data_IF_901836860943
#
_entry.id   IF_901836860943
#
_cell.length_a   1.000
_cell.length_b   1.000
_cell.length_c   1.000
_cell.angle_alpha   90.00
_cell.angle_beta   90.00
_cell.angle_gamma   90.00
#
_symmetry.space_group_name_H-M   'P 1'
#
loop_
_entity.id
_entity.type
_entity.pdbx_description
1 polymer ?
#
# COMPACT_ATOMS: atom_id res chain seq x y z
N UNK A 1 -13.22 7.18 -4.72
CA UNK A 1 -12.73 6.58 -5.80
C UNK A 1 -12.81 5.27 -5.50
N UNK A 2 -13.41 4.49 -6.37
CA UNK A 2 -13.41 2.97 -6.38
C UNK A 2 -12.76 3.15 -8.11
N UNK A 3 -11.52 2.85 -8.10
CA UNK A 3 -11.02 2.16 -9.43
C UNK A 3 -10.83 1.04 -9.82
N UNK A 4 -11.07 0.56 -11.10
CA UNK A 4 -11.03 -0.87 -11.64
C UNK A 4 -9.33 -1.67 -10.72
N UNK A 5 -10.29 -2.69 -10.10
CA UNK A 5 -9.20 -3.83 -9.31
C UNK A 5 -8.38 -4.12 -10.58
N UNK A 6 -8.50 -4.54 -11.74
CA UNK A 6 -7.97 -5.61 -12.52
C UNK A 6 -6.74 -4.88 -12.93
N UNK A 7 -6.68 -3.46 -12.96
CA UNK A 7 -5.58 -2.87 -13.48
C UNK A 7 -4.69 -3.00 -12.42
N UNK A 8 -4.79 -2.90 -10.88
CA UNK A 8 -4.10 -3.54 -9.94
C UNK A 8 -3.38 -4.71 -10.13
N UNK A 9 -4.41 -5.55 -9.92
CA UNK A 9 -3.78 -6.91 -10.36
C UNK A 9 -2.66 -7.52 -11.19
N UNK A 10 -2.61 -6.32 -13.14
CA UNK A 10 -1.94 -6.70 -13.65
C UNK A 10 -1.08 -6.12 -13.93
N UNK A 11 -1.18 -4.58 -12.87
CA UNK A 11 0.70 -3.87 -12.33
C UNK A 11 1.19 -5.18 -11.07
N UNK A 12 0.40 -5.63 -10.12
CA UNK A 12 1.27 -6.19 -9.36
C UNK A 12 1.97 -7.62 -9.98
N UNK A 13 1.51 -8.27 -10.97
CA UNK A 13 2.17 -8.95 -11.96
C UNK A 13 3.08 -8.87 -12.41
N UNK A 14 2.74 -7.68 -13.42
CA UNK A 14 3.74 -7.32 -14.40
C UNK A 14 5.16 -7.02 -13.69
N UNK A 15 4.70 -6.17 -12.34
CA UNK A 15 6.14 -5.87 -11.49
C UNK A 15 6.70 -6.78 -11.02
N UNK A 16 6.22 -8.09 -10.32
CA UNK A 16 6.61 -9.33 -10.05
C UNK A 16 7.72 -9.70 -11.08
N UNK A 17 6.78 -9.81 -12.19
CA UNK A 17 7.49 -10.61 -13.13
C UNK A 17 8.86 -10.22 -13.97
N UNK A 18 8.68 -8.67 -13.91
CA UNK A 18 9.97 -7.93 -13.99
C UNK A 18 10.96 -7.54 -13.47
N UNK A 19 10.67 -7.89 -12.41
CA UNK A 19 11.80 -7.68 -10.78
C UNK A 19 12.69 -6.26 -11.17
N UNK A 20 12.39 -5.08 -11.60
CA UNK A 20 13.16 -4.00 -11.46
C UNK A 20 12.96 -3.29 -10.35
N UNK A 21 11.48 -2.94 -10.08
CA UNK A 21 11.68 -2.13 -8.59
C UNK A 21 12.32 -2.98 -7.40
N UNK A 22 12.49 -4.33 -7.63
CA UNK A 22 13.56 -4.86 -6.32
C UNK A 22 15.08 -4.70 -6.54
N UNK A 23 15.31 -3.94 -7.71
CA UNK A 23 16.76 -4.20 -8.47
C UNK A 23 16.89 -2.29 -7.85
N UNK A 24 15.78 -1.70 -8.47
CA UNK A 24 16.12 -0.42 -7.68
C UNK A 24 16.54 -0.15 -6.14
N UNK A 25 15.38 -0.97 -5.44
CA UNK A 25 15.21 -1.08 -3.88
C UNK A 25 16.64 -1.21 -3.61
N UNK A 26 16.93 -2.27 -3.90
CA UNK A 26 18.33 -2.93 -3.69
C UNK A 26 19.60 -1.88 -3.66
N UNK A 27 19.53 -1.06 -5.16
CA UNK A 27 20.37 -0.21 -5.39
C UNK A 27 20.54 1.49 -4.56
N UNK A 28 19.51 1.57 -3.53
CA UNK A 28 19.36 2.57 -2.21
C UNK A 28 17.94 3.45 -3.13
N UNK A 29 17.35 2.99 -3.77
CA UNK A 29 16.39 4.07 -4.29
C UNK A 29 15.05 4.19 -3.28
N UNK A 30 14.43 5.28 -3.79
CA UNK A 30 13.05 5.32 -2.42
C UNK A 30 12.49 5.34 -2.87
N UNK A 31 11.17 4.34 -2.05
CA UNK A 31 10.24 4.30 -3.05
C UNK A 31 9.11 4.68 -2.28
N UNK A 32 8.21 5.92 -2.76
CA UNK A 32 6.85 6.77 -2.36
C UNK A 32 5.47 5.68 -3.33
N UNK A 33 4.29 5.33 -2.57
CA UNK A 33 3.84 4.61 -2.72
C UNK A 33 2.13 5.03 -2.62
N UNK A 34 1.22 5.12 -2.87
CA UNK A 34 -0.68 5.54 -2.30
C UNK A 34 -1.41 4.89 -2.88
N UNK A 35 -2.52 4.80 -1.96
CA UNK A 35 -3.20 3.58 -2.32
C UNK A 35 -2.88 2.21 -2.98
N UNK A 36 -3.74 1.81 -4.13
CA UNK A 36 -3.48 0.41 -4.87
C UNK A 36 -1.55 0.14 -5.06
N UNK A 37 -0.99 1.25 -5.40
CA UNK A 37 0.71 0.87 -5.50
C UNK A 37 0.95 0.53 -3.95
N UNK A 38 0.32 1.26 -2.39
CA UNK A 38 0.87 0.86 -1.54
C UNK A 38 0.88 -0.38 -1.43
N UNK A 39 -0.60 -0.84 -1.43
CA UNK A 39 -1.17 -2.52 -1.34
C UNK A 39 -0.33 -2.92 -1.89
N UNK A 40 -0.11 -2.78 -3.55
CA UNK A 40 1.43 -3.98 -4.29
C UNK A 40 2.68 -4.38 -3.59
N UNK A 41 3.22 -3.12 -2.91
CA UNK A 41 4.50 -2.93 -2.13
C UNK A 41 4.19 -4.54 -0.85
N UNK A 42 3.26 -4.67 -0.26
CA UNK A 42 3.19 -5.42 0.59
C UNK A 42 3.00 -7.03 0.48
N UNK A 43 3.17 -7.66 1.23
CA UNK A 43 3.41 -9.42 1.21
C UNK A 43 1.78 -9.39 0.08
N UNK A 44 0.82 -9.44 0.47
CA UNK A 44 -0.33 -9.46 -0.44
C UNK A 44 -1.78 -8.53 -0.46
N UNK A 45 -2.37 -8.70 -1.22
CA UNK A 45 -3.77 -7.93 -0.87
C UNK A 45 -5.11 -8.48 -1.98
N UNK A 46 -6.48 -7.95 -1.91
CA UNK A 46 -7.41 -8.75 -2.68
C UNK A 46 -7.16 -7.99 -3.59
N UNK A 47 -7.66 -8.78 -4.93
CA UNK A 47 -8.03 -8.50 -6.42
C UNK A 47 -9.29 -8.21 -6.63
N UNK A 48 -9.67 -8.03 -7.74
CA UNK A 48 -10.65 -8.06 -8.87
C UNK A 48 -11.82 -9.06 -8.13
N UNK A 49 -10.99 -10.16 -8.03
CA UNK A 49 -11.61 -11.35 -8.04
C UNK A 49 -12.29 -11.84 -6.43
N UNK A 50 -11.77 -11.06 -5.60
CA UNK A 50 -12.22 -11.68 -4.60
C UNK A 50 -10.88 -12.28 -3.37
N UNK A 51 -10.20 -12.48 -4.46
CA UNK A 51 -9.13 -13.76 -4.01
C UNK A 51 -7.85 -12.99 -3.45
N UNK A 52 -7.35 -13.80 -2.69
CA UNK A 52 -5.18 -13.26 -1.94
C UNK A 52 -4.69 -13.09 -3.19
N UNK A 53 -3.99 -11.64 -3.46
CA UNK A 53 -3.14 -11.63 -4.81
C UNK A 53 -1.40 -11.33 -3.81
N UNK A 54 -0.64 -12.21 -4.25
CA UNK A 54 0.94 -11.97 -4.43
C UNK A 54 1.07 -10.26 -3.96
N UNK A 55 2.09 -9.72 -3.67
CA UNK A 55 2.26 -8.21 -3.79
C UNK A 55 4.00 -8.32 -3.99
N UNK A 56 4.79 -7.68 -3.89
CA UNK A 56 5.83 -7.21 -4.24
C UNK A 56 7.24 -7.95 -3.07
N UNK A 57 6.22 -8.19 -1.54
CA UNK A 57 7.06 -8.25 -0.39
C UNK A 57 7.92 -7.24 -0.40
N UNK A 58 7.97 -5.99 -0.40
CA UNK A 58 9.33 -4.96 -0.38
C UNK A 58 8.59 -4.31 1.32
N UNK A 59 7.59 -4.41 1.04
CA UNK A 59 7.20 -3.88 2.31
C UNK A 59 6.43 -5.12 3.26
N UNK A 60 6.51 -5.08 4.67
CA UNK A 60 6.23 -5.75 5.54
C UNK A 60 4.44 -5.42 5.76
N UNK A 61 3.61 -5.75 4.89
CA UNK A 61 2.31 -5.13 5.08
C UNK A 61 1.36 -5.90 4.85
N UNK A 62 0.39 -6.38 4.78
CA UNK A 62 -0.82 -7.08 4.85
C UNK A 62 -2.26 -6.16 3.77
N UNK A 63 -2.34 -6.29 3.45
CA UNK A 63 -3.69 -5.87 2.89
C UNK A 63 -4.93 -6.38 2.40
N UNK A 64 -5.97 -6.27 3.30
CA UNK A 64 -7.26 -7.70 3.28
C UNK A 64 -8.59 -6.28 3.28
N UNK A 65 -9.45 -6.97 2.40
CA UNK A 65 -11.24 -5.97 2.45
C UNK A 65 -11.59 -5.91 3.54
N UNK A 66 -11.90 -4.53 3.97
CA UNK A 66 -12.44 -4.15 5.11
C UNK A 66 -14.09 -4.56 5.43
N UNK A 67 -14.62 -5.25 6.20
CA UNK A 67 -15.70 -5.78 6.83
C UNK A 67 -16.86 -4.03 6.72
N UNK A 68 -16.23 -3.38 7.14
CA UNK A 68 -17.59 -2.68 7.52
C UNK A 68 -17.28 -1.52 6.23
N UNK A 69 -18.16 -0.14 6.59
CA UNK A 69 -18.00 0.79 5.91
C UNK A 69 -16.92 1.61 5.08
N UNK A 70 -16.90 1.80 4.12
CA UNK A 70 -15.85 2.59 3.44
C UNK A 70 -15.28 3.62 4.29
N UNK A 71 -13.88 3.81 4.55
CA UNK A 71 -13.24 4.97 5.12
C UNK A 71 -13.25 5.62 4.12
N UNK A 72 -13.53 6.96 4.50
CA UNK A 72 -14.06 8.14 3.54
C UNK A 72 -13.86 9.38 4.76
N UNK A 73 -13.28 10.22 4.36
CA UNK A 73 -13.40 11.71 5.03
C UNK A 73 -11.91 12.12 5.53
N UNK A 74 -11.84 13.35 6.03
CA UNK A 74 -10.32 14.43 6.07
C UNK A 74 -9.97 13.34 7.01
N UNK A 75 -8.45 13.54 7.12
CA UNK A 75 -7.61 12.53 8.15
C UNK A 75 -6.20 13.56 8.69
N UNK A 76 -5.96 13.44 9.75
CA UNK A 76 -4.99 14.37 10.44
C UNK A 76 -4.30 12.99 10.87
N UNK A 77 -2.86 13.14 11.00
CA UNK A 77 -1.79 12.06 10.99
C UNK A 77 -0.67 12.38 11.78
N UNK A 78 -0.44 12.47 13.16
CA UNK A 78 0.95 12.65 14.13
C UNK A 78 1.88 11.78 13.10
N UNK A 79 3.23 12.47 12.59
CA UNK A 79 4.41 12.09 11.77
C UNK A 79 4.99 11.77 12.54
N UNK A 80 5.85 10.38 12.24
CA UNK A 80 7.15 10.02 13.33
C UNK A 80 8.09 11.11 13.06
N UNK A 81 8.56 11.43 14.12
CA UNK A 81 9.28 12.94 14.77
C UNK A 81 10.67 13.10 13.61
N UNK A 82 11.17 11.60 13.69
CA UNK A 82 12.55 11.09 13.14
C UNK A 82 12.34 12.36 11.42
N UNK A 83 11.45 11.69 10.83
CA UNK A 83 11.03 12.65 9.45
C UNK A 83 11.20 14.56 9.49
N UNK A 84 11.01 14.87 10.77
CA UNK A 84 11.34 16.24 10.92
C UNK A 84 9.84 16.35 9.85
N UNK A 85 9.12 16.25 9.46
CA UNK A 85 7.72 16.93 9.00
C UNK A 85 6.93 17.57 9.82
N UNK A 86 6.15 18.59 9.82
CA UNK A 86 4.51 18.96 10.32
C UNK A 86 3.97 17.63 10.41
N UNK A 87 2.71 17.64 11.13
CA UNK A 87 1.61 16.84 10.82
C UNK A 87 1.13 16.39 9.05
N UNK A 88 0.70 15.51 9.09
CA UNK A 88 0.11 15.22 7.70
C UNK A 88 -1.30 15.52 7.20
N UNK A 89 -2.18 15.96 6.93
CA UNK A 89 -3.53 16.09 6.74
C UNK A 89 -3.35 15.74 5.23
N UNK A 90 -5.06 15.20 4.57
CA UNK A 90 -5.40 14.81 3.81
C UNK A 90 -7.12 14.25 3.61
N UNK A 91 -7.18 13.52 2.37
CA UNK A 91 -8.60 13.24 2.42
C UNK A 91 -8.29 11.47 2.01
N UNK A 92 -8.71 10.50 2.72
CA UNK A 92 -9.07 9.04 2.49
C UNK A 92 -10.22 8.57 1.99
N UNK A 93 -10.37 7.79 1.30
CA UNK A 93 -11.02 6.89 0.25
C UNK A 93 -10.67 5.69 0.12
N UNK A 94 -10.50 5.14 0.78
CA UNK A 94 -10.28 3.15 0.83
C UNK A 94 -11.51 2.36 1.58
N UNK A 95 -11.81 0.98 1.27
CA UNK A 95 -11.79 -0.06 1.84
C UNK A 95 -11.19 -0.87 2.05
N UNK A 96 -10.32 -1.25 1.83
CA UNK A 96 -8.67 -1.90 2.16
C UNK A 96 -8.37 -1.57 3.55
N UNK A 97 -7.93 -2.51 4.14
CA UNK A 97 -7.44 -2.66 5.63
C UNK A 97 -5.58 -3.09 5.97
N UNK A 98 -5.07 -2.18 5.94
CA UNK A 98 -3.87 -2.55 6.07
C UNK A 98 -3.30 -2.73 6.99
N UNK A 99 -2.22 -3.58 7.45
CA UNK A 99 -1.94 -4.84 8.63
C UNK A 99 -0.56 -4.42 9.08
N UNK A 100 0.04 -4.25 9.85
CA UNK A 100 1.91 -3.78 9.91
C UNK A 100 2.29 -5.11 10.48
N UNK A 101 3.30 -5.57 9.81
CA UNK A 101 4.18 -6.15 9.95
C UNK A 101 5.17 -5.84 11.12
N UNK A 102 5.54 -6.77 12.35
CA UNK A 102 6.96 -5.80 12.83
C UNK A 102 8.48 -5.53 12.31
N UNK A 103 7.92 -5.32 11.17
CA UNK A 103 9.63 -4.51 10.46
C UNK A 103 8.83 -3.53 9.59
N UNK A 104 7.50 -2.95 9.64
CA UNK A 104 7.00 -1.77 9.42
C UNK A 104 6.72 -0.85 10.13
N UNK A 105 6.52 0.26 9.69
CA UNK A 105 6.76 1.65 11.05
C UNK A 105 5.03 2.28 10.14
N UNK A 106 4.03 2.88 10.59
CA UNK A 106 3.42 3.83 10.26
C UNK A 106 4.20 5.09 9.86
N UNK A 107 3.59 5.75 8.78
CA UNK A 107 3.93 7.08 8.50
C UNK A 107 3.74 8.40 9.32
N UNK A 108 2.34 7.90 9.72
CA UNK A 108 1.09 9.08 10.68
C UNK A 108 0.36 7.97 11.09
#
# INVERSE_FOLDING_TARGET
GGGEDRPQRLAAERLRRDGGLHRAVENGAIVFSVCAGYQILGHEFINDLGQREPGLGLLDVVSTRGEGARCVGDVLGDIDPRLGLPPLTGFENHQGVTHLGPGARPLA
#
